data_IF_507211942317
#
_entry.id   IF_507211942317
#
_cell.length_a   1.000
_cell.length_b   1.000
_cell.length_c   1.000
_cell.angle_alpha   90.00
_cell.angle_beta   90.00
_cell.angle_gamma   90.00
#
_symmetry.space_group_name_H-M   'P 1'
#
loop_
_entity.id
_entity.type
_entity.pdbx_description
1 polymer ?
#
# COMPACT_ATOMS: atom_id res chain seq x y z
N UNK A 1 7.31 31.25 -28.84
CA UNK A 1 8.03 31.73 -26.98
C UNK A 1 7.00 30.54 -26.39
N UNK A 2 8.00 29.94 -25.77
CA UNK A 2 7.81 28.47 -25.00
C UNK A 2 7.10 29.19 -23.48
N UNK A 3 6.15 28.58 -23.68
CA UNK A 3 5.25 28.92 -21.70
C UNK A 3 6.48 28.27 -20.72
N UNK A 4 6.93 29.18 -19.61
CA UNK A 4 7.34 28.48 -18.52
C UNK A 4 6.37 27.39 -18.13
N UNK A 5 7.42 26.87 -18.02
CA UNK A 5 7.08 24.99 -16.72
C UNK A 5 6.45 25.86 -15.79
N UNK A 6 5.27 25.60 -14.77
CA UNK A 6 4.46 25.31 -14.02
C UNK A 6 5.28 24.98 -12.88
N UNK A 7 6.04 25.75 -11.65
CA UNK A 7 6.99 25.54 -10.92
C UNK A 7 5.60 24.46 -10.02
N UNK A 8 7.07 23.55 -9.69
CA UNK A 8 6.31 22.24 -8.81
C UNK A 8 5.70 23.09 -7.46
N UNK A 9 4.51 22.46 -7.02
CA UNK A 9 3.81 22.82 -6.15
C UNK A 9 5.01 22.29 -4.91
N UNK A 10 5.50 23.84 -3.75
CA UNK A 10 6.36 22.88 -2.68
C UNK A 10 5.58 22.59 -1.69
N UNK A 11 5.56 20.77 -1.61
CA UNK A 11 4.96 20.13 -0.70
C UNK A 11 5.22 20.49 0.95
N UNK A 12 4.82 21.13 1.69
CA UNK A 12 5.21 21.31 2.88
C UNK A 12 4.38 20.48 3.80
N UNK A 13 4.98 20.22 4.98
CA UNK A 13 4.73 19.55 6.08
C UNK A 13 3.78 19.99 6.98
N UNK A 14 2.13 19.32 7.28
CA UNK A 14 1.36 19.74 8.31
C UNK A 14 1.72 19.68 9.37
N UNK A 15 1.30 20.42 10.24
CA UNK A 15 1.44 20.82 11.31
C UNK A 15 1.83 19.19 12.01
N UNK A 16 1.66 18.38 11.70
CA UNK A 16 1.55 16.44 12.63
C UNK A 16 3.30 16.14 12.17
N UNK A 17 3.90 17.74 11.21
CA UNK A 17 4.93 17.42 10.63
C UNK A 17 4.74 15.59 9.33
N UNK A 18 3.44 15.32 9.37
CA UNK A 18 3.55 14.61 8.24
C UNK A 18 3.55 15.39 6.87
N UNK A 19 3.86 14.82 5.63
CA UNK A 19 3.44 14.91 4.19
C UNK A 19 2.24 14.12 3.47
N UNK A 20 1.67 15.04 2.20
CA UNK A 20 0.65 13.92 1.63
C UNK A 20 1.32 13.12 0.94
N UNK A 21 1.39 11.70 1.21
CA UNK A 21 1.02 10.65 0.54
C UNK A 21 2.35 9.68 1.64
N UNK A 22 2.24 10.33 2.70
CA UNK A 22 3.02 9.44 4.10
C UNK A 22 2.49 8.40 4.37
N UNK A 23 2.75 7.42 4.45
CA UNK A 23 1.95 6.57 4.88
C UNK A 23 1.89 6.58 7.00
N UNK A 24 0.54 6.71 7.55
CA UNK A 24 0.11 6.77 8.73
C UNK A 24 -0.25 5.92 9.66
N UNK A 25 -0.67 4.41 8.72
CA UNK A 25 -1.09 3.52 9.48
C UNK A 25 -0.96 2.33 8.35
N UNK A 26 -0.48 0.61 8.77
CA UNK A 26 0.04 -0.15 8.12
C UNK A 26 -0.76 -1.53 8.95
N UNK A 27 -1.97 -1.72 8.14
CA UNK A 27 -2.74 -3.48 8.85
C UNK A 27 -2.58 -4.30 7.97
N UNK A 28 -2.61 -5.23 8.63
CA UNK A 28 -1.98 -6.83 8.07
C UNK A 28 -3.34 -7.82 8.46
N UNK A 29 -3.92 -8.66 8.02
CA UNK A 29 -4.66 -9.56 8.35
C UNK A 29 -4.53 -10.57 7.75
N UNK A 30 -3.75 -12.01 8.53
CA UNK A 30 -3.31 -13.46 7.72
C UNK A 30 -2.65 -13.16 6.44
N UNK A 31 -1.59 -12.44 6.87
CA UNK A 31 -0.31 -12.05 5.88
C UNK A 31 1.27 -12.81 6.20
N UNK A 32 1.28 -13.73 5.34
CA UNK A 32 2.19 -14.45 6.00
C UNK A 32 2.52 -14.84 7.22
N UNK A 33 3.82 -14.15 7.93
CA UNK A 33 3.86 -14.04 9.10
C UNK A 33 3.16 -13.94 10.32
N UNK A 34 2.02 -12.67 10.06
CA UNK A 34 1.39 -12.27 10.74
C UNK A 34 -0.08 -12.98 10.81
N UNK A 35 -0.69 -13.16 12.02
CA UNK A 35 -1.93 -13.20 12.39
C UNK A 35 -2.96 -11.64 11.84
N UNK A 36 -2.45 -10.84 12.78
CA UNK A 36 -2.53 -9.34 12.50
C UNK A 36 -1.58 -8.59 13.20
N UNK A 37 -0.87 -7.27 12.41
CA UNK A 37 -0.36 -6.76 12.66
C UNK A 37 -1.25 -5.36 12.52
N UNK A 38 -0.75 -3.82 12.99
CA UNK A 38 -0.91 -2.80 12.64
C UNK A 38 -0.18 -2.09 13.68
N UNK A 39 0.20 -0.86 12.76
CA UNK A 39 1.55 -0.14 13.44
C UNK A 39 1.32 1.34 12.33
N UNK A 40 1.96 2.19 13.24
CA UNK A 40 1.58 3.89 13.13
C UNK A 40 3.19 4.46 12.70
N UNK A 41 3.25 3.91 11.53
CA UNK A 41 5.15 4.74 11.61
C UNK A 41 5.02 6.57 11.57
N UNK A 42 6.20 7.11 12.15
CA UNK A 42 6.18 8.32 12.29
C UNK A 42 6.10 9.25 10.74
N UNK A 43 6.60 10.43 10.92
CA UNK A 43 6.73 11.07 9.44
C UNK A 43 8.16 11.42 9.07
N UNK A 44 8.80 10.84 9.46
CA UNK A 44 10.04 10.87 9.25
C UNK A 44 11.10 9.32 8.89
N UNK A 45 12.05 9.06 9.45
CA UNK A 45 12.57 7.74 9.60
C UNK A 45 12.00 6.72 10.25
N UNK A 46 11.69 5.95 9.97
CA UNK A 46 11.20 4.74 10.32
C UNK A 46 12.12 3.50 10.49
N UNK A 47 12.39 2.59 11.51
CA UNK A 47 13.02 1.54 11.20
C UNK A 47 12.81 0.00 11.78
N UNK A 48 12.65 -0.35 10.84
CA UNK A 48 12.10 -1.48 11.31
C UNK A 48 13.29 -3.01 11.55
N UNK A 49 13.49 -3.36 13.34
CA UNK A 49 14.25 -4.18 13.46
C UNK A 49 13.88 -5.37 13.85
N UNK A 50 14.75 -6.83 13.95
CA UNK A 50 14.17 -7.68 14.57
C UNK A 50 15.12 -8.83 14.21
N UNK A 51 15.05 -9.68 15.20
CA UNK A 51 15.63 -11.31 15.04
C UNK A 51 15.73 -11.54 13.16
N UNK A 52 15.90 -12.99 12.73
CA UNK A 52 15.73 -13.45 11.24
C UNK A 52 14.34 -14.01 11.60
N UNK A 53 13.73 -14.37 10.49
CA UNK A 53 12.28 -14.74 10.63
C UNK A 53 11.14 -14.07 11.25
N UNK A 54 11.21 -12.84 11.82
CA UNK A 54 10.63 -12.29 13.09
C UNK A 54 9.73 -10.93 11.77
N UNK A 55 10.00 -11.67 10.74
CA UNK A 55 8.44 -11.15 9.45
C UNK A 55 9.28 -9.65 9.27
N UNK A 56 10.24 -8.72 9.27
CA UNK A 56 10.89 -7.64 8.70
C UNK A 56 10.30 -7.76 6.72
N UNK A 57 11.10 -8.63 6.31
CA UNK A 57 10.61 -8.34 5.15
C UNK A 57 9.20 -8.37 4.34
N UNK A 58 8.78 -9.33 5.41
CA UNK A 58 7.00 -9.75 5.02
C UNK A 58 6.72 -8.29 5.32
N UNK A 59 6.79 -7.53 6.44
CA UNK A 59 6.19 -6.02 6.20
C UNK A 59 6.38 -5.28 4.90
N UNK A 60 7.95 -5.49 4.51
CA UNK A 60 8.24 -4.50 3.49
C UNK A 60 7.44 -4.97 1.92
N UNK A 61 7.31 -6.21 2.20
CA UNK A 61 6.65 -7.07 0.98
C UNK A 61 5.23 -6.43 1.08
N UNK A 62 4.48 -6.18 2.03
CA UNK A 62 3.49 -6.00 2.67
C UNK A 62 2.82 -4.41 2.03
N UNK A 63 4.28 -3.75 2.22
CA UNK A 63 3.86 -2.25 1.93
C UNK A 63 3.98 -1.95 0.22
N UNK A 64 4.86 -2.41 -0.12
CA UNK A 64 4.92 -2.65 -1.35
C UNK A 64 3.77 -3.33 -2.35
N UNK A 65 3.36 -4.59 -2.31
CA UNK A 65 1.80 -5.24 -2.54
C UNK A 65 0.53 -4.43 -2.31
N UNK A 66 0.68 -3.65 -1.31
CA UNK A 66 -0.64 -2.79 -0.65
C UNK A 66 -0.43 -1.03 -1.17
N UNK A 67 0.33 -1.01 -1.74
CA UNK A 67 0.45 0.27 -3.19
C UNK A 67 0.56 0.02 -4.01
N UNK A 68 -0.17 -1.05 -5.21
CA UNK A 68 0.30 -1.20 -6.53
C UNK A 68 1.00 -2.50 -6.61
N UNK A 69 2.32 -2.66 -5.97
CA UNK A 69 3.49 -3.02 -6.64
C UNK A 69 2.99 -4.62 -7.16
N UNK A 70 3.36 -4.89 -8.41
CA UNK A 70 3.64 -6.46 -8.77
C UNK A 70 4.46 -7.44 -7.72
N UNK A 71 3.88 -8.75 -7.62
CA UNK A 71 4.74 -10.08 -6.62
C UNK A 71 6.11 -10.01 -7.41
N UNK A 72 6.18 -9.84 -8.60
CA UNK A 72 7.34 -10.25 -9.06
C UNK A 72 8.45 -9.19 -8.76
N UNK A 73 8.76 -7.77 -8.68
CA UNK A 73 9.41 -6.85 -8.22
C UNK A 73 10.01 -7.48 -6.84
N UNK A 74 9.33 -8.64 -5.91
CA UNK A 74 9.78 -8.62 -4.53
C UNK A 74 10.41 -10.05 -4.82
N UNK A 75 10.59 -10.52 -5.84
CA UNK A 75 11.81 -11.60 -6.11
C UNK A 75 11.20 -12.97 -4.89
N UNK A 76 10.00 -13.26 -4.81
CA UNK A 76 10.06 -13.78 -3.19
C UNK A 76 8.55 -14.97 -3.86
N UNK A 77 7.64 -14.38 -4.71
CA UNK A 77 6.67 -14.94 -5.22
C UNK A 77 5.77 -14.78 -6.37
N UNK A 78 5.96 -15.78 -7.62
CA UNK A 78 5.22 -15.08 -8.84
C UNK A 78 3.53 -15.03 -8.28
N UNK A 79 2.50 -15.32 -7.23
CA UNK A 79 1.59 -15.09 -7.03
C UNK A 79 1.14 -14.37 -6.14
N UNK A 80 0.36 -13.39 -5.79
CA UNK A 80 -0.26 -12.84 -4.80
C UNK A 80 -0.91 -13.52 -3.87
N UNK A 81 -1.60 -14.75 -4.22
CA UNK A 81 -2.19 -16.05 -3.12
C UNK A 81 -0.69 -16.23 -2.09
N UNK A 82 0.31 -16.82 -2.52
CA UNK A 82 1.69 -17.23 -1.67
C UNK A 82 1.84 -16.26 -0.74
N UNK A 83 1.16 -15.08 -0.71
CA UNK A 83 1.31 -14.44 0.50
C UNK A 83 0.73 -14.04 1.74
N UNK A 84 -0.82 -14.79 1.38
CA UNK A 84 -1.90 -15.57 2.22
C UNK A 84 -1.08 -16.46 3.78
N UNK A 85 -1.20 -15.91 4.81
CA UNK A 85 -0.83 -16.54 5.72
C UNK A 85 -0.78 -18.56 5.47
N UNK A 86 0.01 -19.10 5.62
CA UNK A 86 0.01 -20.87 5.35
C UNK A 86 -1.10 -21.32 6.70
N UNK A 87 -2.05 -21.83 5.95
CA UNK A 87 -3.36 -22.21 6.54
C UNK A 87 -4.38 -21.77 6.47
N UNK A 88 -4.63 -20.63 6.27
CA UNK A 88 -5.32 -19.10 5.56
C UNK A 88 -5.78 -19.42 4.22
N UNK A 89 -7.28 -19.12 4.03
CA UNK A 89 -7.82 -19.31 2.44
C UNK A 89 -7.35 -17.64 1.67
N UNK A 90 -7.26 -16.72 3.12
CA UNK A 90 -7.47 -15.48 2.60
C UNK A 90 -7.20 -14.34 3.83
N UNK A 91 -6.66 -13.10 3.45
CA UNK A 91 -6.32 -12.46 4.12
C UNK A 91 -6.27 -10.75 3.51
N UNK A 92 -5.47 -9.61 3.97
CA UNK A 92 -5.75 -8.15 3.36
C UNK A 92 -4.32 -7.80 3.80
N UNK A 93 -4.34 -6.38 3.16
CA UNK A 93 -3.29 -5.15 3.16
C UNK A 93 -4.07 -4.32 3.45
N UNK A 94 -4.06 -3.44 4.47
CA UNK A 94 -4.88 -2.15 4.22
C UNK A 94 -3.70 -1.31 5.11
N UNK A 95 -3.37 -0.32 3.69
CA UNK A 95 -2.23 1.13 3.97
C UNK A 95 -3.14 2.47 3.55
N UNK A 96 -3.21 3.24 5.11
CA UNK A 96 -3.45 4.46 5.15
C UNK A 96 -2.68 5.83 4.72
N UNK A 97 -2.72 6.29 3.85
CA UNK A 97 -1.85 7.97 3.53
C UNK A 97 -2.80 9.24 4.17
N UNK A 98 -1.65 9.92 4.32
CA UNK A 98 -1.89 11.19 4.48
C UNK A 98 -2.13 11.89 3.21
N UNK A 99 -3.23 12.54 3.36
CA UNK A 99 -3.71 12.96 1.82
C UNK A 99 -3.35 14.51 2.34
N UNK A 100 -3.90 15.36 1.29
CA UNK A 100 -3.69 17.05 1.27
C UNK A 100 -3.67 17.82 2.34
N UNK A 101 -5.59 17.29 2.84
CA UNK A 101 -5.86 17.92 4.02
C UNK A 101 -5.11 17.62 5.44
N UNK A 102 -5.51 18.30 6.30
CA UNK A 102 -4.69 17.61 7.48
C UNK A 102 -5.57 16.01 8.34
N UNK A 103 -7.35 16.46 7.72
CA UNK A 103 -7.80 15.13 8.55
C UNK A 103 -8.09 14.48 7.26
N UNK A 104 -7.80 14.92 6.07
CA UNK A 104 -7.62 13.89 5.22
C UNK A 104 -7.01 12.76 4.35
N UNK A 105 -7.38 11.42 4.55
CA UNK A 105 -6.79 10.10 4.58
C UNK A 105 -7.58 9.35 3.36
N UNK A 106 -6.10 8.81 2.59
CA UNK A 106 -6.54 7.72 1.46
C UNK A 106 -6.05 6.25 2.15
N UNK A 107 -7.20 5.31 2.30
CA UNK A 107 -6.74 4.21 2.39
C UNK A 107 -7.17 3.33 1.44
N UNK A 108 -6.17 2.68 1.15
CA UNK A 108 -5.72 1.33 0.24
C UNK A 108 -5.83 0.21 0.72
N UNK A 109 -6.87 -0.85 0.34
CA UNK A 109 -7.03 -2.32 0.83
C UNK A 109 -7.01 -3.22 -0.13
N UNK A 110 -5.90 -4.12 -0.24
CA UNK A 110 -5.95 -5.15 -0.75
C UNK A 110 -5.77 -6.59 -0.22
N UNK A 111 -7.25 -7.06 -0.85
CA UNK A 111 -6.94 -8.44 -0.33
C UNK A 111 -6.20 -9.07 -0.95
N UNK A 112 -5.96 -10.60 -0.39
CA UNK A 112 -5.17 -11.26 -1.26
C UNK A 112 -5.97 -12.83 -0.59
N UNK A 113 -6.15 -13.67 -1.78
CA UNK A 113 -6.76 -14.87 -1.78
C UNK A 113 -6.08 -16.34 -2.32
N UNK A 114 -5.79 -17.25 -1.75
CA UNK A 114 -4.74 -18.19 -2.13
C UNK A 114 -5.33 -19.07 -4.10
N UNK A 115 -6.69 -18.39 -4.13
CA UNK A 115 -7.54 -19.25 -5.08
C UNK A 115 -7.29 -18.17 -6.04
N UNK A 116 -7.38 -16.61 -5.73
CA UNK A 116 -7.85 -15.37 -6.50
C UNK A 116 -6.57 -14.90 -7.39
N UNK A 117 -6.78 -15.04 -8.18
CA UNK A 117 -6.12 -14.24 -9.67
C UNK A 117 -6.05 -12.93 -9.79
N UNK A 118 -7.12 -12.30 -9.44
CA UNK A 118 -7.54 -11.34 -9.90
C UNK A 118 -7.58 -9.69 -8.64
N UNK A 119 -6.71 -8.94 -8.69
CA UNK A 119 -6.47 -8.05 -7.85
C UNK A 119 -7.84 -7.27 -7.38
N UNK A 120 -8.02 -7.55 -6.32
CA UNK A 120 -9.15 -6.70 -5.65
C UNK A 120 -8.53 -5.22 -4.54
N UNK A 121 -8.72 -3.90 -5.17
CA UNK A 121 -7.91 -3.10 -4.66
C UNK A 121 -9.30 -2.33 -4.23
N UNK A 122 -9.52 -1.88 -3.16
CA UNK A 122 -10.67 -1.11 -2.53
C UNK A 122 -10.03 0.31 -1.87
N UNK A 123 -10.41 1.26 -2.83
CA UNK A 123 -10.11 2.57 -2.03
C UNK A 123 -11.10 3.27 -1.81
N UNK A 124 -10.77 4.24 -0.42
CA UNK A 124 -11.76 5.12 -0.39
C UNK A 124 -12.77 5.79 -0.91
N UNK A 125 -14.00 5.53 -0.83
CA UNK A 125 -15.27 5.96 -1.66
C UNK A 125 -15.36 7.50 -1.93
N UNK A 126 -14.25 8.17 -1.48
CA UNK A 126 -13.91 9.91 -1.62
C UNK A 126 -12.99 9.99 -3.06
N UNK A 127 -12.11 9.24 -3.54
CA UNK A 127 -11.44 8.75 -4.62
C UNK A 127 -11.62 8.11 -5.71
N UNK A 128 -12.57 6.71 -5.67
CA UNK A 128 -13.08 5.96 -6.48
C UNK A 128 -13.29 6.48 -7.58
N UNK A 129 -13.99 8.16 -7.72
CA UNK A 129 -14.42 8.55 -9.35
C UNK A 129 -13.15 9.64 -10.08
N UNK A 130 -12.26 9.39 -9.61
CA UNK A 130 -10.81 9.76 -10.15
C UNK A 130 -9.92 9.15 -10.76
N UNK A 131 -9.98 7.98 -9.84
CA UNK A 131 -8.98 6.66 -10.43
C UNK A 131 -9.01 5.72 -11.31
N UNK A 132 -10.63 5.12 -11.12
CA UNK A 132 -11.19 4.65 -12.51
C UNK A 132 -10.93 4.79 -13.52
N UNK A 133 -10.63 6.24 -13.71
CA UNK A 133 -10.52 6.72 -15.08
C UNK A 133 -9.26 6.31 -15.81
N UNK A 134 -8.03 6.19 -15.00
CA UNK A 134 -6.48 5.47 -15.52
C UNK A 134 -6.31 4.18 -15.55
N UNK A 135 -7.13 3.49 -14.59
CA UNK A 135 -6.87 1.76 -15.17
C UNK A 135 -7.52 1.15 -15.70
N UNK A 136 -7.91 1.43 -16.94
CA UNK A 136 -8.43 0.56 -17.57
C UNK A 136 -7.70 -0.17 -18.39
N UNK A 137 -6.93 -1.35 -18.36
CA UNK A 137 -6.10 -2.40 -19.08
C UNK A 137 -6.29 -2.39 -20.33
N UNK A 138 -5.71 -1.76 -21.36
CA UNK A 138 -5.99 -2.09 -23.01
C UNK A 138 -6.04 -3.54 -23.09
N UNK A 139 -6.95 -4.01 -23.40
CA UNK A 139 -7.17 -5.07 -23.70
C UNK A 139 -6.34 -5.87 -24.86
N UNK A 140 -5.82 -6.22 -24.94
CA UNK A 140 -4.52 -7.31 -25.76
C UNK A 140 -5.44 -8.56 -25.74
N UNK A 141 -5.70 -8.51 -27.17
CA UNK A 141 -6.57 -9.66 -28.00
C UNK A 141 -5.43 -11.07 -27.52
#
# INVERSE_FOLDING_TARGET
MAEPRPKRPKIARGEDDYMPGNIIEIELHKFMTFDYLKCKPGPRLNLVIGPNGSGKSSLVCAIALGLGGEPQLLGRATSIGSYVKRGEDSGYIKITLRGDGNEEHITLVRKINTNNKLLDFNFDKRWSKWLVKDFEPETVY
#
